data_IF_448055543772
#
_entry.id   IF_448055543772
#
_cell.length_a   1.000
_cell.length_b   1.000
_cell.length_c   1.000
_cell.angle_alpha   90.00
_cell.angle_beta   90.00
_cell.angle_gamma   90.00
#
_symmetry.space_group_name_H-M   'P 1'
#
loop_
_entity.id
_entity.type
_entity.pdbx_description
1 polymer ?
#
# COMPACT_ATOMS: atom_id res chain seq x y z
N UNK A 1 28.26 -27.12 1.20
CA UNK A 1 28.20 -26.50 1.99
C UNK A 1 27.03 -25.33 1.06
N UNK A 2 26.18 -24.51 1.55
CA UNK A 2 25.00 -23.92 1.46
C UNK A 2 25.54 -22.60 1.05
N UNK A 3 25.40 -21.94 0.11
CA UNK A 3 26.05 -20.55 -0.07
C UNK A 3 24.72 -20.14 0.56
N UNK A 4 24.37 -18.94 1.19
CA UNK A 4 23.44 -18.50 1.47
C UNK A 4 22.88 -17.73 0.86
N UNK A 5 21.40 -17.70 0.22
CA UNK A 5 21.12 -16.56 -0.93
C UNK A 5 21.09 -15.43 -0.76
N UNK A 6 21.40 -14.36 -1.49
CA UNK A 6 20.74 -13.22 -1.35
C UNK A 6 20.03 -12.71 -0.42
N UNK A 7 18.16 -13.44 -0.38
CA UNK A 7 17.49 -12.96 -0.18
C UNK A 7 17.13 -13.62 1.29
N UNK A 8 18.37 -14.60 1.53
CA UNK A 8 18.59 -15.16 3.13
C UNK A 8 18.58 -14.07 3.73
N UNK A 9 19.80 -13.48 3.68
CA UNK A 9 21.00 -12.77 4.17
C UNK A 9 19.76 -11.39 4.23
N UNK A 10 19.17 -10.45 3.52
CA UNK A 10 18.64 -9.79 3.59
C UNK A 10 17.12 -9.90 4.47
N UNK A 11 16.62 -11.17 4.40
CA UNK A 11 15.58 -11.88 5.71
C UNK A 11 16.46 -11.55 7.20
N UNK A 12 17.57 -11.99 7.43
CA UNK A 12 18.04 -12.14 8.46
C UNK A 12 17.93 -10.98 8.73
N UNK A 13 18.87 -10.14 8.46
CA UNK A 13 19.07 -8.69 8.49
C UNK A 13 17.74 -7.38 8.96
N UNK A 14 16.77 -7.91 8.66
CA UNK A 14 15.44 -7.54 8.69
C UNK A 14 14.75 -7.76 10.37
N UNK A 15 14.94 -9.52 10.28
CA UNK A 15 14.79 -9.71 11.37
C UNK A 15 15.17 -9.34 12.59
N UNK A 16 16.54 -9.25 12.46
CA UNK A 16 17.31 -8.77 13.70
C UNK A 16 16.92 -6.97 13.84
N UNK A 17 16.13 -6.37 12.95
CA UNK A 17 16.07 -5.02 12.87
C UNK A 17 14.79 -4.60 13.66
N UNK A 18 13.94 -5.75 13.70
CA UNK A 18 12.70 -5.60 14.11
C UNK A 18 11.54 -6.41 13.53
N UNK A 19 11.90 -6.84 12.16
CA UNK A 19 10.75 -6.91 11.21
C UNK A 19 9.75 -8.30 10.83
N UNK A 20 8.72 -8.84 11.38
CA UNK A 20 8.32 -9.88 11.43
C UNK A 20 8.48 -10.78 10.32
N UNK A 21 8.19 -11.73 10.14
CA UNK A 21 8.01 -12.54 9.12
C UNK A 21 6.77 -12.39 8.47
N UNK A 22 6.31 -12.09 8.52
CA UNK A 22 4.78 -11.55 7.92
C UNK A 22 5.08 -10.35 6.45
N UNK A 23 6.08 -8.85 7.81
CA UNK A 23 6.14 -7.70 7.01
C UNK A 23 7.54 -8.03 6.05
N UNK A 24 8.19 -9.10 6.64
CA UNK A 24 9.72 -9.54 5.86
C UNK A 24 9.18 -10.59 3.92
N UNK A 25 8.25 -11.41 4.21
CA UNK A 25 7.41 -11.92 3.25
C UNK A 25 6.60 -10.39 2.46
N UNK A 26 5.73 -9.94 2.65
CA UNK A 26 5.69 -8.27 1.53
C UNK A 26 6.76 -7.73 0.73
N UNK A 27 7.85 -7.56 1.71
CA UNK A 27 9.04 -6.84 1.37
C UNK A 27 9.73 -7.71 0.31
N UNK A 28 9.69 -9.00 0.43
CA UNK A 28 10.60 -9.66 -0.53
C UNK A 28 10.00 -10.34 -2.05
N UNK A 29 8.61 -10.67 -1.54
CA UNK A 29 7.91 -11.00 -2.68
C UNK A 29 7.29 -9.81 -3.59
N UNK A 30 7.73 -8.52 -3.39
CA UNK A 30 6.70 -7.34 -3.84
C UNK A 30 5.19 -7.43 -4.22
N UNK A 31 5.13 -7.84 -3.79
CA UNK A 31 3.25 -8.76 -3.79
C UNK A 31 2.45 -7.34 -4.21
N UNK A 32 2.07 -6.68 -5.56
CA UNK A 32 1.19 -5.67 -6.05
C UNK A 32 2.23 -4.43 -6.30
N UNK A 33 3.60 -4.77 -6.29
CA UNK A 33 4.58 -3.98 -6.88
C UNK A 33 4.19 -3.54 -8.38
N UNK A 34 3.81 -2.33 -8.60
CA UNK A 34 3.57 -1.86 -10.23
C UNK A 34 2.20 -0.85 -10.47
N UNK A 35 2.01 -0.42 -11.81
CA UNK A 35 1.55 0.45 -11.74
C UNK A 35 0.11 -0.57 -13.16
N UNK A 36 -1.10 -0.11 -12.51
CA UNK A 36 -2.11 -0.45 -13.46
C UNK A 36 -2.34 0.56 -14.86
N UNK A 37 -2.34 0.16 -15.30
CA UNK A 37 -2.47 0.65 -17.14
C UNK A 37 -3.26 1.67 -17.53
N UNK A 38 -4.63 0.98 -16.98
CA UNK A 38 -5.66 1.38 -17.37
C UNK A 38 -6.55 1.98 -16.20
N UNK A 39 -5.85 2.26 -15.38
CA UNK A 39 -6.52 2.81 -13.95
C UNK A 39 -7.11 3.35 -13.77
N UNK A 40 -8.43 4.25 -12.66
CA UNK A 40 -9.65 4.76 -13.12
C UNK A 40 -8.79 5.38 -11.79
N UNK A 41 -7.86 5.46 -11.31
CA UNK A 41 -7.62 6.58 -10.50
C UNK A 41 -6.15 5.95 -10.30
N UNK A 42 -4.96 7.09 -10.49
CA UNK A 42 -3.62 7.43 -9.73
C UNK A 42 -3.58 8.29 -8.91
N UNK A 43 -2.95 7.91 -8.14
CA UNK A 43 -2.82 9.15 -6.63
C UNK A 43 -1.14 8.61 -6.02
N UNK A 44 -0.53 10.05 -5.85
CA UNK A 44 0.74 9.83 -5.11
C UNK A 44 0.46 10.87 -3.76
N UNK A 45 1.98 10.21 -2.90
CA UNK A 45 2.10 11.23 -2.00
C UNK A 45 3.45 10.84 -1.06
N UNK A 46 3.75 11.86 -1.10
CA UNK A 46 5.06 12.46 -0.26
C UNK A 46 4.87 12.16 1.16
N UNK A 47 5.89 11.60 1.93
CA UNK A 47 5.31 11.61 3.63
C UNK A 47 7.07 12.32 4.39
N UNK A 48 6.68 12.82 5.62
CA UNK A 48 7.73 13.70 5.99
C UNK A 48 9.02 13.22 5.74
N UNK A 49 9.28 11.76 5.64
CA UNK A 49 10.91 12.03 5.91
C UNK A 49 11.31 11.21 4.08
N UNK A 50 10.71 11.51 3.25
CA UNK A 50 11.08 11.43 1.59
C UNK A 50 10.51 10.82 1.26
N UNK A 51 10.13 9.17 1.65
CA UNK A 51 9.37 8.17 0.88
C UNK A 51 8.20 8.37 0.01
N UNK A 52 8.43 8.04 -0.88
CA UNK A 52 7.23 8.28 -1.62
C UNK A 52 6.35 7.34 -2.20
N UNK A 53 5.07 6.87 -2.41
CA UNK A 53 4.01 6.18 -2.18
C UNK A 53 2.71 6.77 -3.42
N UNK A 54 2.95 5.55 -4.70
CA UNK A 54 2.10 5.83 -5.51
C UNK A 54 0.70 4.80 -6.09
N UNK A 55 -0.38 5.12 -5.50
CA UNK A 55 -1.74 3.39 -5.70
C UNK A 55 -2.33 3.76 -6.94
N UNK A 56 -2.26 2.64 -7.64
CA UNK A 56 -3.17 2.77 -8.66
C UNK A 56 -4.40 1.78 -8.43
N UNK A 57 -5.74 2.23 -8.60
CA UNK A 57 -6.79 1.28 -8.50
C UNK A 57 -7.53 1.05 -9.83
N UNK A 58 -7.84 -0.01 -9.91
CA UNK A 58 -9.17 -0.20 -11.06
C UNK A 58 -10.45 -0.89 -9.87
N UNK A 59 -11.28 -0.13 -10.55
CA UNK A 59 -12.99 -0.26 -9.68
C UNK A 59 -13.98 -0.71 -10.44
N UNK A 60 -14.53 -0.93 -9.59
CA UNK A 60 -16.08 -2.26 -10.67
C UNK A 60 -17.23 -1.33 -9.77
N UNK A 61 -17.66 -0.31 -10.10
CA UNK A 61 -18.70 -0.43 -9.60
C UNK A 61 -18.65 0.75 -8.25
N UNK A 62 -19.13 0.10 -6.58
CA UNK A 62 -17.69 0.70 -5.71
C UNK A 62 -17.17 -0.30 -4.95
N UNK A 63 -16.36 -1.33 -5.83
CA UNK A 63 -15.39 -2.31 -5.27
C UNK A 63 -14.09 -2.27 -5.83
N UNK A 64 -13.10 -2.39 -5.12
CA UNK A 64 -11.72 -2.40 -5.44
C UNK A 64 -11.56 -4.16 -6.48
N UNK A 65 -11.14 -3.46 -7.59
CA UNK A 65 -10.97 -5.13 -8.37
C UNK A 65 -9.67 -5.50 -8.82
N UNK A 66 -8.67 -4.40 -8.36
CA UNK A 66 -7.41 -4.84 -8.60
C UNK A 66 -6.71 -3.10 -8.03
N UNK A 67 -5.56 -3.36 -7.31
CA UNK A 67 -4.62 -2.20 -6.86
C UNK A 67 -3.34 -2.57 -6.67
N UNK A 68 -2.81 -2.03 -7.10
CA UNK A 68 -1.07 -1.88 -7.32
C UNK A 68 -0.16 -0.69 -6.45
N UNK A 69 0.94 -0.80 -5.97
CA UNK A 69 1.50 0.04 -5.60
C UNK A 69 3.19 0.63 -6.30
N UNK A 70 3.65 1.61 -6.35
CA UNK A 70 4.79 1.92 -6.35
C UNK A 70 5.35 2.69 -5.52
N UNK A 71 6.65 2.68 -4.65
CA UNK A 71 7.31 2.62 -3.65
C UNK A 71 8.79 3.31 -3.90
N UNK A 72 8.80 4.58 -3.00
CA UNK A 72 10.11 4.90 -3.66
C UNK A 72 10.83 5.36 -1.86
N UNK A 73 10.92 4.21 -0.90
CA UNK A 73 11.74 4.50 0.58
C UNK A 73 12.40 3.03 1.04
N UNK A 74 12.32 2.99 2.16
CA UNK A 74 12.45 1.78 3.19
C UNK A 74 11.99 0.86 2.77
N UNK A 75 12.80 -0.82 3.66
CA UNK A 75 11.97 -1.95 3.20
C UNK A 75 10.36 -1.72 4.25
N UNK A 76 10.64 -0.98 5.24
CA UNK A 76 8.72 -0.63 6.00
C UNK A 76 8.37 0.02 5.27
N UNK A 77 8.43 0.52 4.20
CA UNK A 77 7.42 1.65 3.14
C UNK A 77 7.14 0.37 2.28
N UNK A 78 7.92 -0.53 1.78
CA UNK A 78 7.68 -1.09 0.50
C UNK A 78 6.76 -2.65 1.42
N UNK A 79 6.91 -2.67 2.59
CA UNK A 79 6.06 -3.86 3.22
C UNK A 79 5.05 -3.25 3.22
N UNK A 80 4.91 -1.98 4.06
CA UNK A 80 3.71 -1.81 4.17
C UNK A 80 2.76 -0.86 3.04
N UNK A 81 3.27 -0.70 1.96
CA UNK A 81 2.03 -0.65 0.81
C UNK A 81 1.88 -1.88 0.37
N UNK A 82 2.78 -2.53 0.18
CA UNK A 82 2.15 -3.83 -0.23
C UNK A 82 0.91 -4.46 0.21
N UNK A 83 1.33 -4.50 1.57
CA UNK A 83 0.43 -4.83 2.46
C UNK A 83 -0.71 -4.54 2.39
N UNK A 84 -0.87 -3.18 2.81
CA UNK A 84 -1.94 -2.27 2.56
C UNK A 84 -2.66 -2.34 1.31
N UNK A 85 -2.10 -2.25 -0.07
CA UNK A 85 -2.89 -2.67 -1.32
C UNK A 85 -3.65 -4.33 -1.18
N UNK A 86 -2.79 -5.40 -0.32
CA UNK A 86 -3.47 -6.27 -0.92
C UNK A 86 -5.07 -6.41 0.50
N UNK A 87 -4.59 -5.68 1.50
CA UNK A 87 -5.90 -5.68 1.78
C UNK A 87 -7.17 -5.23 1.34
N UNK A 88 -6.70 -3.58 0.44
CA UNK A 88 -7.88 -3.21 -0.16
C UNK A 88 -8.22 -3.79 -1.47
N UNK A 89 -7.97 -5.15 -1.90
CA UNK A 89 -8.14 -5.47 -3.24
C UNK A 89 -9.69 -6.37 -2.74
N UNK A 90 -10.81 -5.99 -3.63
CA UNK A 90 -11.88 -6.52 -3.55
C UNK A 90 -12.55 -6.03 -2.01
N UNK A 91 -12.13 -5.13 -1.45
CA UNK A 91 -13.20 -4.50 -0.76
C UNK A 91 -14.11 -3.55 -1.42
N UNK A 92 -14.98 -2.82 -0.74
CA UNK A 92 -15.88 -1.47 -1.37
C UNK A 92 -15.07 -0.61 -1.19
N UNK A 93 -15.00 0.51 -1.95
CA UNK A 93 -14.48 2.16 -1.36
C UNK A 93 -14.71 2.31 0.18
N UNK A 94 -15.80 2.18 0.53
CA UNK A 94 -15.99 2.28 1.90
C UNK A 94 -15.23 1.49 3.03
N UNK A 95 -15.07 0.21 2.55
CA UNK A 95 -14.51 -0.44 3.51
C UNK A 95 -12.82 -0.45 3.39
N UNK A 96 -12.03 -0.50 2.49
CA UNK A 96 -10.99 0.36 2.17
C UNK A 96 -10.96 1.87 3.00
N UNK A 97 -11.74 2.41 2.95
CA UNK A 97 -11.49 3.38 3.62
C UNK A 97 -11.54 3.49 4.96
N UNK A 98 -12.05 2.62 6.04
CA UNK A 98 -12.17 2.26 7.20
C UNK A 98 -10.33 1.67 7.51
N UNK A 99 -9.68 0.94 6.89
CA UNK A 99 -8.60 0.18 6.95
C UNK A 99 -8.12 1.16 8.01
N UNK A 100 -7.38 0.47 9.32
CA UNK A 100 -6.72 1.76 9.76
C UNK A 100 -5.36 1.20 10.35
N UNK A 101 -4.72 1.83 11.36
CA UNK A 101 -3.14 1.40 11.50
C UNK A 101 -3.28 0.21 12.24
N UNK A 102 -3.96 -0.25 13.04
CA UNK A 102 -4.49 -1.43 13.64
C UNK A 102 -4.49 -2.94 12.41
N UNK A 103 -5.47 -2.58 11.78
CA UNK A 103 -5.43 -3.40 11.11
C UNK A 103 -4.40 -3.86 10.04
N UNK A 104 -3.04 -2.55 9.49
CA UNK A 104 -2.36 -2.90 8.70
C UNK A 104 -1.35 -3.41 9.36
N UNK A 105 -1.15 -3.14 10.72
CA UNK A 105 0.13 -3.40 11.33
C UNK A 105 -0.63 -5.29 12.14
N UNK A 106 -1.55 -5.65 12.00
CA UNK A 106 -2.15 -7.05 12.40
C UNK A 106 -1.62 -7.81 10.79
N UNK A 107 -2.10 -7.45 9.49
CA UNK A 107 -1.59 -8.07 8.36
C UNK A 107 0.02 -7.81 8.41
N UNK A 108 0.95 -7.26 8.86
CA UNK A 108 2.28 -7.19 8.96
C UNK A 108 2.72 -7.95 10.02
N UNK A 109 2.00 -8.16 10.99
CA UNK A 109 2.37 -8.83 12.46
C UNK A 109 3.15 -7.65 13.27
N UNK A 110 4.11 -7.36 12.79
CA UNK A 110 5.43 -6.61 13.54
C UNK A 110 6.50 -5.78 12.70
N UNK A 111 6.52 -4.45 12.77
CA UNK A 111 7.60 -3.86 12.47
C UNK A 111 8.03 -2.97 13.53
N UNK A 112 9.36 -2.42 12.84
CA UNK A 112 10.31 -1.60 13.90
C UNK A 112 9.63 -0.06 14.27
N UNK A 113 9.66 0.27 15.44
CA UNK A 113 8.47 1.06 16.28
C UNK A 113 8.90 2.44 15.07
N UNK A 114 10.06 2.77 15.06
CA UNK A 114 10.31 4.43 14.17
C UNK A 114 9.84 3.69 12.78
N UNK A 115 9.37 2.75 12.03
CA UNK A 115 8.73 2.76 11.06
C UNK A 115 7.36 2.78 11.12
N UNK A 116 6.69 3.31 11.75
CA UNK A 116 5.16 3.59 11.94
C UNK A 116 4.65 4.40 10.81
N UNK A 117 5.96 5.53 10.87
CA UNK A 117 5.72 6.72 9.80
C UNK A 117 5.00 6.01 8.01
N UNK A 118 5.57 4.51 7.80
CA UNK A 118 5.58 4.39 6.90
C UNK A 118 4.31 3.99 6.71
N UNK A 119 3.61 3.08 7.28
CA UNK A 119 2.44 2.31 7.58
C UNK A 119 0.98 3.52 7.66
N UNK A 120 1.44 4.90 8.37
CA UNK A 120 0.17 5.88 8.53
C UNK A 120 0.57 6.89 7.02
N UNK A 121 1.91 6.35 6.24
CA UNK A 121 1.90 7.01 4.84
C UNK A 121 1.12 5.95 3.45
N UNK A 122 0.83 5.00 3.83
CA UNK A 122 0.49 4.12 3.11
C UNK A 122 -1.25 4.29 3.37
N UNK A 123 -1.21 4.04 4.68
CA UNK A 123 -3.22 4.83 4.85
C UNK A 123 -3.68 5.91 4.01
N UNK A 124 -2.76 6.91 4.32
CA UNK A 124 -3.08 8.33 3.55
C UNK A 124 -3.09 8.23 2.45
N UNK A 125 -1.89 7.50 1.41
CA UNK A 125 -1.87 7.43 0.14
C UNK A 125 -3.56 6.89 -0.42
N UNK A 126 -3.36 5.91 0.47
CA UNK A 126 -4.79 4.78 -0.05
C UNK A 126 -6.00 6.05 0.56
N UNK A 127 -6.41 6.69 1.30
CA UNK A 127 -7.72 7.64 1.70
C UNK A 127 -7.74 8.45 0.44
N UNK A 128 -6.30 9.43 0.55
CA UNK A 128 -6.07 10.41 -0.79
C UNK A 128 -6.73 9.59 -1.95
N UNK A 129 -6.23 8.51 -2.58
CA UNK A 129 -6.60 7.97 -3.86
C UNK A 129 -7.71 7.84 -3.98
N UNK A 130 -8.76 7.37 -3.10
CA UNK A 130 -9.94 7.20 -3.09
C UNK A 130 -10.86 8.61 -2.45
N UNK A 131 -10.71 9.09 -1.83
CA UNK A 131 -11.14 10.62 -2.20
C UNK A 131 -10.92 11.27 -3.38
N UNK A 132 -9.74 11.38 -4.36
CA UNK A 132 -9.69 11.74 -5.19
C UNK A 132 -10.34 11.05 -6.66
N UNK A 133 -10.60 9.95 -6.40
CA UNK A 133 -11.61 9.56 -7.25
C UNK A 133 -13.04 9.70 -7.00
N UNK A 134 -13.68 9.68 -5.71
CA UNK A 134 -14.48 10.17 -5.30
C UNK A 134 -15.22 11.69 -5.70
N UNK A 135 -14.51 12.29 -5.87
CA UNK A 135 -14.84 13.80 -6.01
C UNK A 135 -14.66 13.72 -7.62
N UNK A 136 -13.84 12.86 -8.49
CA UNK A 136 -13.97 12.75 -9.99
C UNK A 136 -15.69 12.48 -10.17
N UNK A 137 -15.69 11.46 -9.53
CA UNK A 137 -17.11 10.75 -9.80
C UNK A 137 -18.37 11.61 -9.56
N UNK A 138 -18.27 12.07 -8.79
CA UNK A 138 -18.95 13.53 -8.56
C UNK A 138 -18.73 14.61 -9.10
N UNK A 139 -17.94 14.91 -9.81
CA UNK A 139 -17.72 16.01 -11.03
C UNK A 139 -18.49 15.85 -12.34
N UNK A 140 -18.44 14.33 -12.58
CA UNK A 140 -18.94 14.12 -13.68
C UNK A 140 -20.22 13.49 -13.31
N UNK A 141 -20.96 12.74 -12.54
CA UNK A 141 -21.96 13.40 -12.28
C UNK A 141 -23.02 14.81 -12.28
N UNK A 142 -22.00 15.42 -11.51
CA UNK A 142 -22.36 16.88 -11.57
C UNK A 142 -22.58 17.60 -13.59
N UNK A 143 -21.58 17.27 -14.18
CA UNK A 143 -21.81 17.68 -15.50
C UNK A 143 -23.00 16.45 -16.37
N UNK A 144 -23.05 15.76 -15.96
CA UNK A 144 -23.97 14.63 -17.29
C UNK A 144 -25.55 15.42 -16.33
N UNK A 145 -25.65 16.16 -15.38
CA UNK A 145 -27.23 16.71 -14.93
C UNK A 145 -27.20 17.79 -15.48
N UNK A 146 -26.31 18.79 -16.11
CA UNK A 146 -26.57 20.06 -16.69
C UNK A 146 -27.68 20.03 -17.82
#
# INVERSE_FOLDING_TARGET
MDKKKPADDVYQMLSESGYANRAIEYFQSKQNIGIIEDADQVTDLTGPCGDTMKISLKIDGDRINDARIQVLGCPGAVASGCALVSLAKGKTLQEARDIDLDELYRELEKMPDQKVHCARLAIKTLQKTLEQYQEQQRDITANVQK
#
